data_IF_436937483227
#
_entry.id   IF_436937483227
#
_cell.length_a   1.000
_cell.length_b   1.000
_cell.length_c   1.000
_cell.angle_alpha   90.00
_cell.angle_beta   90.00
_cell.angle_gamma   90.00
#
_symmetry.space_group_name_H-M   'P 1'
#
loop_
_entity.id
_entity.type
_entity.pdbx_description
1 polymer ?
#
# COMPACT_ATOMS: atom_id res chain seq x y z
N UNK A 1 61.35 3.61 27.76
CA UNK A 1 60.20 2.85 28.37
C UNK A 1 58.65 3.42 28.44
N UNK A 2 58.40 4.03 27.58
CA UNK A 2 56.51 3.47 27.56
C UNK A 2 55.80 3.73 28.42
N UNK A 3 55.01 4.64 27.94
CA UNK A 3 53.85 4.53 27.60
C UNK A 3 53.09 3.27 28.31
N UNK A 4 51.77 3.51 29.68
CA UNK A 4 50.71 2.99 29.55
C UNK A 4 50.55 3.89 30.71
N UNK A 5 49.95 5.08 30.94
CA UNK A 5 49.11 5.93 31.66
C UNK A 5 47.90 6.69 30.91
N UNK A 6 47.75 6.65 29.74
CA UNK A 6 46.64 7.70 29.60
C UNK A 6 46.10 5.95 28.16
N UNK A 7 45.13 5.07 28.63
CA UNK A 7 43.85 4.57 28.22
C UNK A 7 42.98 3.95 29.10
N UNK A 8 42.36 4.73 30.11
CA UNK A 8 41.36 4.12 30.79
C UNK A 8 40.49 5.66 30.92
N UNK A 9 39.96 6.48 30.16
CA UNK A 9 39.58 7.44 30.19
C UNK A 9 38.98 8.09 28.51
N UNK A 10 39.03 6.78 27.54
CA UNK A 10 38.62 7.28 26.56
C UNK A 10 37.85 6.08 25.70
N UNK A 11 37.06 5.20 26.41
CA UNK A 11 35.86 4.66 25.80
C UNK A 11 34.15 5.02 26.40
N UNK A 12 33.98 5.72 26.79
CA UNK A 12 32.73 6.20 27.06
C UNK A 12 32.13 7.23 26.21
N UNK A 13 32.36 7.88 25.37
CA UNK A 13 31.68 8.58 24.37
C UNK A 13 31.84 8.13 22.75
N UNK A 14 31.25 6.73 22.89
CA UNK A 14 30.68 6.59 21.23
C UNK A 14 29.05 6.82 21.07
N UNK A 15 28.53 8.14 20.51
CA UNK A 15 27.66 8.36 20.42
C UNK A 15 26.24 7.74 20.19
N UNK A 16 25.20 7.84 20.79
CA UNK A 16 24.13 7.30 20.71
C UNK A 16 23.85 6.96 18.89
N UNK A 17 24.24 7.74 17.75
CA UNK A 17 24.60 7.35 16.91
C UNK A 17 25.17 5.89 16.54
N UNK A 18 26.03 5.53 17.04
CA UNK A 18 26.89 4.39 16.97
C UNK A 18 26.00 3.24 17.14
N UNK A 19 25.66 3.33 18.14
CA UNK A 19 24.06 2.12 18.49
C UNK A 19 23.11 2.07 17.85
N UNK A 20 23.09 3.37 17.31
CA UNK A 20 21.61 3.26 16.06
C UNK A 20 22.42 2.55 15.15
N UNK A 21 23.18 2.87 14.03
CA UNK A 21 23.93 2.45 13.00
C UNK A 21 23.99 0.59 12.80
N UNK A 22 23.92 0.20 14.14
CA UNK A 22 23.94 -1.32 14.48
C UNK A 22 22.88 -2.39 13.99
N UNK A 23 21.37 -1.58 14.83
CA UNK A 23 20.24 -1.30 14.58
C UNK A 23 19.96 -1.49 13.07
N UNK A 24 20.39 -0.65 12.75
CA UNK A 24 19.38 -0.18 11.50
C UNK A 24 20.95 -0.31 9.81
N UNK A 25 21.66 -0.97 10.06
CA UNK A 25 22.90 -1.13 9.16
C UNK A 25 22.21 -2.22 8.27
N UNK A 26 21.24 -2.96 8.32
CA UNK A 26 20.70 -3.94 7.36
C UNK A 26 19.54 -3.50 6.81
N UNK A 27 19.01 -1.85 6.43
CA UNK A 27 18.66 -1.45 5.67
C UNK A 27 19.58 -1.33 4.25
N UNK A 28 19.37 -1.85 3.37
CA UNK A 28 19.84 -1.37 2.05
C UNK A 28 19.71 -0.33 1.40
N UNK A 29 19.76 1.19 2.20
CA UNK A 29 19.40 2.08 1.76
C UNK A 29 19.06 2.97 3.05
N UNK A 30 20.55 2.52 4.24
CA UNK A 30 20.31 3.00 5.16
C UNK A 30 20.49 4.58 5.47
N UNK A 31 21.91 5.03 4.69
CA UNK A 31 22.12 5.75 4.65
C UNK A 31 21.49 6.94 3.68
N UNK A 32 21.37 6.32 3.13
CA UNK A 32 20.34 7.52 2.06
C UNK A 32 19.15 7.83 2.83
N UNK A 33 18.58 6.90 3.29
CA UNK A 33 17.45 7.20 4.54
C UNK A 33 17.61 8.19 5.67
N UNK A 34 18.86 7.81 5.85
CA UNK A 34 19.48 8.65 7.34
C UNK A 34 19.88 9.78 7.05
N UNK A 35 20.57 10.44 5.90
CA UNK A 35 21.25 11.38 5.48
C UNK A 35 20.06 12.21 4.64
N UNK A 36 19.23 11.75 4.04
CA UNK A 36 17.56 12.33 3.47
C UNK A 36 17.78 12.32 2.42
N UNK A 37 19.16 11.58 1.49
CA UNK A 37 18.82 11.87 0.22
C UNK A 37 17.68 10.96 -0.91
N UNK A 38 17.55 9.99 0.03
CA UNK A 38 16.99 8.76 -0.35
C UNK A 38 15.30 9.29 -0.82
N UNK A 39 15.03 10.25 0.13
CA UNK A 39 13.60 10.96 0.23
C UNK A 39 13.98 12.59 -0.99
N UNK A 40 14.72 12.95 -1.48
CA UNK A 40 14.84 13.39 -2.70
C UNK A 40 14.77 13.20 -4.02
N UNK A 41 14.82 11.93 -4.55
CA UNK A 41 15.16 11.46 -5.21
C UNK A 41 13.82 10.82 -6.27
N UNK A 42 14.02 11.06 -7.40
CA UNK A 42 12.09 11.18 -7.91
C UNK A 42 11.74 9.40 -8.43
N UNK A 43 11.08 8.78 -8.84
CA UNK A 43 10.33 7.84 -9.65
C UNK A 43 11.30 7.12 -10.57
N UNK A 44 11.61 8.00 -11.36
CA UNK A 44 12.66 7.57 -12.06
C UNK A 44 14.27 7.29 -12.09
N UNK A 45 15.06 7.99 -10.96
CA UNK A 45 15.72 8.26 -10.26
C UNK A 45 15.56 6.61 -9.28
N UNK A 46 15.01 6.27 -8.72
CA UNK A 46 15.01 5.35 -7.77
C UNK A 46 14.85 3.90 -8.51
N UNK A 47 13.51 4.00 -9.50
CA UNK A 47 13.52 2.82 -10.68
C UNK A 47 14.71 2.97 -11.31
N UNK A 48 15.30 3.76 -11.87
CA UNK A 48 16.87 3.29 -12.57
C UNK A 48 17.94 2.62 -11.69
N UNK A 49 18.00 3.45 -10.70
CA UNK A 49 19.17 2.96 -9.95
C UNK A 49 18.76 1.49 -9.25
N UNK A 50 17.44 1.23 -9.24
CA UNK A 50 17.21 -0.35 -8.09
C UNK A 50 16.40 -1.56 -9.26
N UNK A 51 16.50 -0.80 -10.75
CA UNK A 51 16.06 -2.33 -11.98
C UNK A 51 16.31 -3.11 -11.60
N UNK A 52 17.93 -2.79 -12.07
CA UNK A 52 18.65 -3.82 -11.87
C UNK A 52 19.73 -4.66 -11.08
N UNK A 53 19.44 -3.64 -9.31
CA UNK A 53 20.08 -4.10 -8.37
C UNK A 53 19.33 -5.34 -7.67
N UNK A 54 18.07 -4.61 -7.45
CA UNK A 54 16.54 -5.20 -7.08
C UNK A 54 15.47 -6.09 -7.91
N UNK A 55 15.92 -6.26 -9.20
CA UNK A 55 14.73 -6.33 -9.94
C UNK A 55 13.08 -5.65 -9.96
N UNK A 56 13.68 -4.32 -9.54
CA UNK A 56 12.12 -3.48 -9.16
C UNK A 56 10.68 -3.70 -10.50
N UNK A 57 9.98 -4.31 -10.00
CA UNK A 57 8.87 -4.56 -11.35
C UNK A 57 8.18 -2.78 -10.93
N UNK A 58 8.05 -2.45 -12.46
CA UNK A 58 7.14 -1.57 -12.14
C UNK A 58 5.77 -1.09 -12.27
N UNK A 59 4.92 -1.05 -10.92
CA UNK A 59 3.16 -1.03 -11.71
C UNK A 59 2.97 0.55 -11.85
N UNK A 60 3.53 1.02 -13.21
CA UNK A 60 2.96 2.22 -13.82
C UNK A 60 1.65 2.31 -14.27
N UNK A 61 0.57 2.57 -13.63
CA UNK A 61 -0.82 3.16 -14.79
C UNK A 61 -0.53 4.14 -15.26
N UNK A 62 -0.11 4.10 -16.31
CA UNK A 62 -0.10 4.91 -17.42
C UNK A 62 -1.49 4.74 -18.17
N UNK A 63 -2.19 5.20 -19.16
CA UNK A 63 -3.00 5.08 -20.03
C UNK A 63 -2.01 5.77 -21.09
N UNK A 64 -0.54 5.32 -21.55
CA UNK A 64 0.28 5.55 -22.69
C UNK A 64 -0.14 5.70 -23.77
N UNK A 65 -1.43 4.93 -24.02
CA UNK A 65 -1.13 5.04 -25.76
C UNK A 65 -2.08 6.27 -26.30
N UNK A 66 -2.07 7.33 -25.61
CA UNK A 66 -2.87 8.89 -26.53
C UNK A 66 -1.21 9.64 -26.09
N UNK A 67 -0.64 9.21 -27.73
CA UNK A 67 -0.20 10.38 -28.48
C UNK A 67 -0.72 11.33 -28.27
N UNK A 68 -0.29 12.73 -28.17
CA UNK A 68 -0.82 14.05 -27.40
C UNK A 68 -1.50 14.35 -26.44
N UNK A 69 -1.10 14.09 -24.80
CA UNK A 69 -1.53 14.97 -23.88
C UNK A 69 -0.21 15.49 -23.42
N UNK A 70 -0.27 17.00 -23.73
CA UNK A 70 0.59 17.78 -22.86
C UNK A 70 0.71 17.89 -21.60
N UNK A 71 1.57 17.26 -21.53
CA UNK A 71 2.82 16.88 -19.78
C UNK A 71 2.56 18.12 -18.89
N UNK A 72 1.64 19.45 -18.86
CA UNK A 72 1.32 20.55 -17.86
C UNK A 72 -0.18 20.02 -17.56
N UNK A 73 -0.58 19.27 -17.54
CA UNK A 73 -1.97 19.54 -16.62
C UNK A 73 -2.31 17.84 -16.27
N UNK A 74 -1.36 17.13 -15.30
CA UNK A 74 -1.89 16.27 -14.96
C UNK A 74 -1.81 16.33 -13.52
N UNK A 75 -3.12 16.52 -13.26
CA UNK A 75 -4.00 16.74 -11.59
C UNK A 75 -4.20 15.34 -11.26
N UNK A 76 -3.06 14.41 -10.63
CA UNK A 76 -3.43 13.42 -9.78
C UNK A 76 -4.06 13.49 -8.51
N UNK A 77 -5.19 13.00 -8.68
CA UNK A 77 -5.93 12.74 -7.76
C UNK A 77 -5.98 11.21 -7.46
N UNK A 78 -5.00 10.79 -6.06
CA UNK A 78 -4.89 9.46 -6.02
C UNK A 78 -3.18 9.21 -5.88
N UNK A 79 -2.44 10.07 -5.04
CA UNK A 79 -1.56 10.55 -4.69
C UNK A 79 -0.34 8.57 -4.43
N UNK A 80 -0.36 7.78 -5.13
CA UNK A 80 0.08 6.48 -5.25
C UNK A 80 0.54 6.05 -6.89
N UNK A 81 1.80 6.00 -6.93
CA UNK A 81 2.62 5.39 -8.04
C UNK A 81 3.07 4.77 -6.86
N UNK A 82 3.19 3.39 -7.20
CA UNK A 82 4.03 2.68 -6.01
C UNK A 82 4.55 1.63 -6.99
N UNK A 83 6.39 1.42 -6.65
CA UNK A 83 7.34 0.19 -6.88
C UNK A 83 6.77 -0.91 -6.09
N UNK A 84 6.90 -2.05 -6.29
CA UNK A 84 6.92 -3.06 -5.31
C UNK A 84 8.46 -4.10 -6.03
N UNK A 85 9.19 -4.70 -4.66
CA UNK A 85 10.33 -5.99 -4.76
C UNK A 85 9.93 -6.76 -4.25
N UNK A 86 10.06 -7.82 -5.46
CA UNK A 86 9.34 -9.34 -4.61
C UNK A 86 10.90 -9.79 -3.72
N UNK A 87 9.84 -10.80 -2.86
CA UNK A 87 10.31 -11.11 -1.63
C UNK A 87 11.97 -11.84 -1.83
N UNK A 88 12.85 -12.30 -2.61
CA UNK A 88 13.30 -13.06 -2.76
C UNK A 88 14.80 -12.04 -2.91
N UNK A 89 14.14 -10.73 -3.95
CA UNK A 89 15.44 -9.93 -4.51
C UNK A 89 15.94 -9.09 -2.66
N UNK A 90 14.92 -8.64 -1.99
CA UNK A 90 15.05 -8.19 -1.00
C UNK A 90 16.10 -8.53 0.14
N UNK A 91 17.19 -7.85 0.59
CA UNK A 91 18.40 -8.32 1.57
C UNK A 91 16.80 -8.57 3.20
N UNK A 92 17.65 -9.13 4.13
CA UNK A 92 17.16 -9.19 5.56
C UNK A 92 17.09 -7.43 5.81
N UNK A 93 15.75 -7.14 6.52
CA UNK A 93 15.76 -5.88 6.77
C UNK A 93 15.52 -6.31 8.34
N UNK A 94 16.03 -5.53 9.69
CA UNK A 94 15.88 -5.98 10.99
C UNK A 94 16.00 -7.56 11.50
N UNK A 95 16.48 -8.29 10.83
CA UNK A 95 16.41 -9.96 10.86
C UNK A 95 15.39 -10.50 10.26
N UNK A 96 14.67 -9.76 9.68
CA UNK A 96 13.43 -10.27 8.97
C UNK A 96 13.43 -10.36 7.32
N UNK A 97 13.02 -11.16 6.48
CA UNK A 97 13.11 -11.76 4.93
C UNK A 97 11.65 -10.93 4.74
N UNK A 98 11.71 -9.52 4.44
CA UNK A 98 10.78 -8.84 3.52
C UNK A 98 9.77 -9.55 2.98
N UNK A 99 8.38 -9.76 2.84
CA UNK A 99 7.61 -10.30 2.08
C UNK A 99 6.76 -9.27 1.32
N UNK A 100 7.13 -7.98 1.26
CA UNK A 100 6.71 -7.35 0.11
C UNK A 100 7.25 -5.94 0.64
N UNK A 101 7.77 -5.14 -0.08
CA UNK A 101 9.03 -3.76 0.11
C UNK A 101 8.13 -2.28 -0.98
N UNK A 102 7.06 -1.85 -0.87
CA UNK A 102 6.21 -0.88 -1.11
C UNK A 102 7.25 0.23 -1.47
N UNK A 103 7.48 1.18 -2.66
CA UNK A 103 7.63 2.88 -2.50
C UNK A 103 6.77 3.22 -2.92
N UNK A 104 6.40 4.40 -2.20
CA UNK A 104 5.27 5.33 -2.77
C UNK A 104 5.51 6.59 -3.22
N UNK A 105 4.89 7.47 -3.90
CA UNK A 105 5.93 8.34 -4.51
C UNK A 105 4.10 9.42 -4.78
N UNK A 106 4.91 11.10 -4.38
CA UNK A 106 3.27 11.92 -4.67
C UNK A 106 2.82 12.64 -6.03
N UNK A 107 2.80 13.63 -5.68
CA UNK A 107 2.01 13.96 -7.10
C UNK A 107 3.28 14.66 -8.23
N UNK A 108 3.99 14.79 -7.69
CA UNK A 108 5.99 15.71 -8.50
C UNK A 108 6.37 14.68 -8.47
N UNK A 109 6.33 13.25 -8.51
CA UNK A 109 7.04 11.44 -8.63
C UNK A 109 8.26 11.67 -7.29
N UNK A 110 8.17 12.83 -6.45
CA UNK A 110 9.05 12.49 -5.56
C UNK A 110 8.99 11.29 -4.24
N UNK A 111 9.97 10.13 -3.99
CA UNK A 111 9.06 9.66 -2.59
C UNK A 111 8.47 10.18 -1.17
N UNK A 112 8.00 9.84 -1.08
CA UNK A 112 6.78 10.08 -0.08
C UNK A 112 6.59 9.28 1.07
N UNK A 113 6.78 7.45 0.29
CA UNK A 113 6.98 6.66 1.96
C UNK A 113 7.50 5.37 1.56
N UNK A 114 8.20 4.59 1.80
CA UNK A 114 8.69 3.03 2.38
C UNK A 114 6.99 2.57 2.66
N UNK A 115 6.80 1.10 2.73
CA UNK A 115 5.93 0.28 3.52
C UNK A 115 6.90 -1.24 3.29
N UNK A 116 6.90 -1.76 4.19
CA UNK A 116 7.46 -3.17 3.92
C UNK A 116 6.68 -3.98 4.93
N UNK A 117 6.28 -5.11 4.58
CA UNK A 117 5.52 -6.34 4.81
C UNK A 117 6.78 -7.39 5.31
N UNK A 118 6.97 -6.97 7.08
CA UNK A 118 7.98 -7.60 7.29
C UNK A 118 7.51 -9.17 7.83
N UNK A 119 6.55 -9.34 8.12
CA UNK A 119 5.16 -10.57 8.13
C UNK A 119 4.09 -10.58 8.09
N UNK A 120 3.75 -11.65 8.05
CA UNK A 120 2.19 -11.94 7.83
C UNK A 120 1.81 -13.36 7.84
N UNK A 121 0.95 -13.71 8.73
CA UNK A 121 0.25 -15.10 8.84
C UNK A 121 0.24 -15.73 7.96
N UNK A 122 -0.49 -15.14 6.59
CA UNK A 122 -0.83 -16.28 5.39
C UNK A 122 0.47 -16.49 4.20
N UNK A 123 1.63 -15.31 4.52
CA UNK A 123 2.58 -15.70 3.60
C UNK A 123 3.94 -16.20 4.49
N UNK A 124 4.10 -16.34 6.04
CA UNK A 124 4.99 -16.77 6.10
C UNK A 124 4.65 -17.81 6.32
N UNK A 125 5.94 -19.18 6.49
CA UNK A 125 5.95 -19.83 7.12
C UNK A 125 4.82 -20.55 8.68
N UNK A 126 4.79 -21.31 8.71
CA UNK A 126 4.84 -21.71 10.48
C UNK A 126 5.27 -22.32 11.18
N UNK A 127 4.95 -21.14 12.31
CA UNK A 127 6.02 -21.31 13.56
C UNK A 127 6.07 -22.44 14.16
N UNK A 128 7.87 -22.65 13.98
CA UNK A 128 7.89 -23.94 14.52
C UNK A 128 8.23 -23.76 15.54
N UNK A 129 9.22 -22.77 16.25
CA UNK A 129 9.75 -22.81 17.61
C UNK A 129 8.95 -21.06 18.45
N UNK A 130 9.44 -21.29 19.58
CA UNK A 130 8.61 -19.95 20.24
C UNK A 130 9.97 -18.63 20.45
N UNK A 131 10.84 -19.34 19.60
CA UNK A 131 12.22 -18.41 19.17
C UNK A 131 12.20 -17.38 18.16
N UNK A 132 11.27 -18.23 17.05
CA UNK A 132 11.36 -17.97 15.38
C UNK A 132 9.62 -17.10 15.80
N UNK A 133 9.22 -16.50 16.83
CA UNK A 133 7.81 -15.47 16.94
C UNK A 133 8.50 -14.31 16.46
N UNK A 134 7.37 -13.28 15.22
CA UNK A 134 8.25 -12.43 14.50
C UNK A 134 7.78 -11.19 15.64
N UNK A 135 6.90 -10.85 16.82
CA UNK A 135 6.03 -10.18 17.26
C UNK A 135 7.53 -9.51 18.75
N UNK A 136 7.82 -11.17 19.15
CA UNK A 136 8.85 -10.69 19.97
C UNK A 136 10.47 -10.34 19.62
N UNK A 137 10.25 -10.58 18.11
CA UNK A 137 11.76 -10.10 17.30
C UNK A 137 11.56 -8.37 17.42
N UNK A 138 10.22 -8.12 17.33
CA UNK A 138 10.32 -6.38 17.16
C UNK A 138 10.16 -5.69 18.23
N UNK A 139 9.27 -6.84 19.59
CA UNK A 139 9.84 -6.53 20.83
C UNK A 139 11.60 -5.81 21.78
N UNK A 140 12.20 -6.54 21.14
CA UNK A 140 12.94 -6.97 21.13
C UNK A 140 14.15 -5.74 20.45
N UNK A 141 13.94 -5.37 18.97
CA UNK A 141 14.02 -4.58 18.26
C UNK A 141 13.71 -2.95 19.23
N UNK A 142 12.99 -2.76 19.70
CA UNK A 142 12.40 -1.55 20.37
C UNK A 142 13.01 -1.29 21.49
N UNK A 143 13.28 -2.69 22.37
CA UNK A 143 14.32 -2.48 23.11
C UNK A 143 15.35 -2.19 22.85
N UNK A 144 16.33 -2.23 22.00
CA UNK A 144 17.35 -2.00 21.24
C UNK A 144 17.48 -0.75 20.84
N UNK A 145 16.87 -0.34 20.29
CA UNK A 145 16.51 1.20 19.94
C UNK A 145 16.18 1.74 21.40
N UNK A 146 15.46 1.66 22.61
CA UNK A 146 15.46 2.26 23.40
C UNK A 146 17.07 2.57 24.12
N UNK A 147 17.79 1.34 24.21
CA UNK A 147 19.09 1.62 24.46
C UNK A 147 19.77 2.37 24.20
N UNK A 148 19.56 2.24 22.43
CA UNK A 148 20.23 3.23 21.14
C UNK A 148 20.09 4.47 22.04
N UNK A 149 18.79 4.91 22.73
CA UNK A 149 18.72 6.17 22.45
C UNK A 149 17.41 7.26 21.72
N UNK A 150 16.48 5.82 21.33
CA UNK A 150 15.31 6.28 20.31
C UNK A 150 14.01 5.62 20.92
N UNK A 151 13.05 6.43 21.52
CA UNK A 151 11.91 6.05 21.87
C UNK A 151 11.03 6.09 20.95
N UNK A 152 10.38 4.59 20.51
CA UNK A 152 9.10 4.72 19.75
C UNK A 152 7.70 4.87 21.02
N UNK A 153 6.83 5.96 20.64
CA UNK A 153 5.52 6.20 20.87
C UNK A 153 4.84 5.18 20.66
N UNK A 154 3.74 4.78 21.38
CA UNK A 154 2.78 3.80 21.07
C UNK A 154 1.95 4.52 21.10
N UNK A 155 0.75 4.02 20.07
CA UNK A 155 -0.81 4.63 19.86
C UNK A 155 -1.25 3.23 19.22
N UNK A 156 -2.54 3.27 19.94
CA UNK A 156 -3.58 2.25 19.46
C UNK A 156 -3.64 2.86 18.33
N UNK A 157 -4.09 2.59 17.17
CA UNK A 157 -4.78 2.63 15.89
C UNK A 157 -5.49 1.71 15.54
N UNK A 158 -6.60 2.19 14.72
CA UNK A 158 -7.87 1.34 13.91
C UNK A 158 -7.99 1.71 12.36
N UNK A 159 -7.80 0.58 11.13
CA UNK A 159 -8.36 1.07 10.44
C UNK A 159 -10.34 0.64 9.84
N UNK A 160 -10.86 0.42 11.29
CA UNK A 160 -12.35 0.09 11.63
C UNK A 160 -12.44 0.32 12.96
N UNK A 161 -14.08 0.48 13.32
CA UNK A 161 -14.91 -0.07 14.12
C UNK A 161 -14.12 -1.30 15.14
N UNK A 162 -14.15 -2.20 14.05
CA UNK A 162 -13.78 -3.79 14.41
C UNK A 162 -12.53 -3.93 13.98
N UNK A 163 -11.12 -2.98 13.48
CA UNK A 163 -9.94 -3.74 13.48
C UNK A 163 -9.07 -2.86 13.83
N UNK A 164 -8.15 -3.34 14.70
CA UNK A 164 -7.39 -2.32 15.83
C UNK A 164 -5.84 -3.10 15.56
N UNK A 165 -5.04 -2.36 15.50
CA UNK A 165 -3.62 -2.34 15.76
C UNK A 165 -2.78 -1.64 16.49
N UNK A 166 -1.80 -1.37 17.01
CA UNK A 166 -1.03 -1.04 17.83
C UNK A 166 0.44 -0.50 16.35
N UNK A 167 0.68 0.80 16.83
CA UNK A 167 1.38 1.88 15.99
C UNK A 167 2.89 2.32 17.13
N UNK A 168 3.79 1.88 16.82
CA UNK A 168 5.00 2.29 17.24
C UNK A 168 5.83 2.98 16.66
N UNK A 169 6.11 4.53 16.98
CA UNK A 169 6.86 5.46 15.75
C UNK A 169 7.51 6.28 16.54
N UNK A 170 8.62 6.69 15.92
CA UNK A 170 10.03 7.09 15.96
C UNK A 170 10.49 8.03 15.08
N UNK A 171 11.45 9.17 15.23
CA UNK A 171 12.00 10.08 14.36
C UNK A 171 13.54 9.31 14.69
N UNK A 172 14.20 8.81 13.84
CA UNK A 172 15.27 8.68 12.90
C UNK A 172 16.37 8.88 11.61
N UNK A 173 17.00 10.03 12.30
CA UNK A 173 17.27 10.43 10.76
C UNK A 173 16.60 11.59 10.41
N UNK A 174 16.25 11.73 9.38
CA UNK A 174 15.68 12.30 8.12
C UNK A 174 14.09 11.48 7.90
N UNK A 175 14.08 10.08 8.85
CA UNK A 175 13.15 9.68 8.73
C UNK A 175 11.45 9.36 9.53
N UNK A 176 10.47 9.21 9.46
CA UNK A 176 9.73 8.80 10.51
C UNK A 176 8.87 7.21 10.19
N UNK A 177 9.72 6.55 11.22
CA UNK A 177 9.71 5.31 11.31
C UNK A 177 8.22 4.74 12.09
N UNK A 178 7.57 3.77 11.22
CA UNK A 178 6.33 3.42 12.62
C UNK A 178 6.15 1.67 12.01
N UNK A 179 6.33 1.32 13.09
CA UNK A 179 5.54 -0.19 13.32
C UNK A 179 4.59 -0.06 13.48
N UNK A 180 3.74 -1.22 12.21
CA UNK A 180 1.92 -1.31 12.60
C UNK A 180 1.80 -2.74 13.15
N UNK A 181 1.70 -3.13 13.93
CA UNK A 181 1.57 -4.58 14.03
C UNK A 181 0.10 -4.71 14.49
N UNK A 182 -0.57 -5.75 13.89
CA UNK A 182 -1.30 -6.37 14.53
C UNK A 182 -1.56 -8.10 14.87
N UNK A 183 -1.52 -8.10 16.45
CA UNK A 183 -0.83 -9.12 17.29
C UNK A 183 -1.86 -10.75 15.83
N UNK A 184 -0.51 -11.53 16.23
CA UNK A 184 -0.82 -12.82 15.90
C UNK A 184 -1.17 -12.46 14.03
N UNK A 185 -1.26 -11.68 13.05
CA UNK A 185 -1.58 -11.40 11.91
C UNK A 185 -0.60 -11.16 11.34
N UNK A 186 -0.11 -9.40 11.40
CA UNK A 186 1.22 -8.79 10.50
C UNK A 186 1.96 -7.72 11.13
N UNK A 187 3.28 -7.64 10.95
CA UNK A 187 3.99 -6.92 11.12
C UNK A 187 4.13 -5.93 9.76
N UNK A 188 3.73 -4.55 9.71
CA UNK A 188 4.62 -3.25 8.80
C UNK A 188 5.11 -2.66 9.25
N UNK A 189 6.22 -1.83 8.31
CA UNK A 189 7.36 -1.02 8.83
C UNK A 189 7.42 0.14 7.94
N UNK A 190 6.43 1.17 8.51
CA UNK A 190 6.52 2.19 7.21
C UNK A 190 7.35 3.28 7.82
N UNK A 191 8.21 4.28 6.92
CA UNK A 191 8.80 4.95 6.46
C UNK A 191 8.64 6.51 5.89
N UNK A 192 8.42 7.73 6.45
CA UNK A 192 8.23 8.53 5.84
C UNK A 192 9.21 9.60 5.78
N UNK A 193 9.56 10.52 4.69
CA UNK A 193 10.80 11.45 5.01
C UNK A 193 10.02 12.61 6.03
N UNK A 194 10.95 13.53 6.87
CA UNK A 194 10.54 14.92 7.74
C UNK A 194 10.18 15.46 7.04
N UNK A 195 8.87 16.48 6.64
CA UNK A 195 8.71 17.58 6.28
C UNK A 195 9.23 18.88 7.09
N UNK A 196 9.98 19.70 6.18
CA UNK A 196 10.68 21.22 7.50
C UNK A 196 9.68 21.60 8.06
N UNK A 197 8.40 21.63 8.00
CA UNK A 197 7.40 22.24 8.98
C UNK A 197 7.11 20.97 10.07
N UNK A 198 7.28 19.75 9.78
CA UNK A 198 7.52 18.88 10.93
C UNK A 198 8.64 19.12 12.14
N UNK A 199 9.98 19.36 11.50
CA UNK A 199 11.46 18.80 12.78
C UNK A 199 10.57 19.61 13.92
N UNK A 200 9.34 20.44 13.90
CA UNK A 200 9.72 21.05 15.41
C UNK A 200 8.32 20.16 15.92
N UNK A 201 8.07 19.03 15.62
CA UNK A 201 7.05 17.89 16.65
C UNK A 201 7.73 17.28 16.87
N UNK A 202 7.88 17.13 18.44
CA UNK A 202 7.96 16.58 19.17
C UNK A 202 7.75 14.59 19.47
N UNK A 203 6.45 14.80 19.10
CA UNK A 203 5.56 13.15 19.06
C UNK A 203 5.30 12.96 18.28
N UNK A 204 5.73 11.57 17.08
CA UNK A 204 5.78 11.50 15.80
C UNK A 204 4.29 10.84 16.14
N UNK A 205 3.68 10.30 17.07
CA UNK A 205 1.85 10.58 16.84
C UNK A 205 1.43 11.27 15.78
N UNK A 206 1.43 12.66 16.25
CA UNK A 206 0.73 13.67 15.85
C UNK A 206 0.85 13.95 14.18
N UNK A 207 1.96 13.49 13.69
CA UNK A 207 2.18 12.80 12.11
C UNK A 207 1.63 12.11 11.48
N UNK A 208 1.62 11.13 12.06
CA UNK A 208 0.10 9.97 11.70
C UNK A 208 -1.00 10.29 11.31
N UNK A 209 -1.67 10.15 9.97
CA UNK A 209 -2.55 10.70 10.21
C UNK A 209 -4.01 9.40 10.36
N UNK A 210 -5.02 10.09 11.61
CA UNK A 210 -5.87 8.68 11.56
C UNK A 210 -6.90 8.97 10.31
N UNK A 211 -6.82 7.86 9.97
CA UNK A 211 -7.41 7.15 8.87
C UNK A 211 -9.48 7.48 8.45
N UNK A 212 -9.62 7.62 9.78
CA UNK A 212 -11.00 7.71 10.34
C UNK A 212 -11.52 9.77 10.07
N UNK A 213 -10.38 9.90 9.97
CA UNK A 213 -10.59 11.80 9.53
C UNK A 213 -11.02 12.40 8.52
N UNK A 214 -11.39 11.27 7.70
CA UNK A 214 -11.94 11.96 6.28
C UNK A 214 -13.71 12.00 6.21
N UNK A 215 -13.75 13.16 5.74
CA UNK A 215 -15.12 13.11 5.06
C UNK A 215 -15.45 12.30 4.19
N UNK A 216 -17.47 12.29 4.05
CA UNK A 216 -17.79 11.56 2.30
C UNK A 216 -17.47 12.54 1.46
N UNK A 217 -17.27 13.85 1.56
CA UNK A 217 -17.21 15.15 0.64
C UNK A 217 -15.73 15.20 0.05
N UNK A 218 -14.74 14.88 1.07
CA UNK A 218 -13.53 14.76 0.78
C UNK A 218 -12.78 13.66 -0.16
N UNK A 219 -13.86 12.24 0.37
CA UNK A 219 -13.66 11.46 -0.28
C UNK A 219 -13.67 11.30 -1.72
N UNK A 220 -14.79 11.20 -2.09
CA UNK A 220 -15.27 11.78 -3.64
C UNK A 220 -15.16 12.75 -4.09
N UNK A 221 -14.90 13.83 -3.05
CA UNK A 221 -14.12 15.22 -4.03
C UNK A 221 -13.12 14.82 -5.05
N UNK A 222 -13.56 15.97 -6.60
CA UNK A 222 -12.76 15.55 -7.52
C UNK A 222 -12.44 14.34 -8.20
N UNK A 223 -12.87 12.88 -7.80
CA UNK A 223 -12.82 11.40 -8.32
C UNK A 223 -12.94 11.96 -10.40
N UNK A 224 -13.67 13.08 -10.27
CA UNK A 224 -13.83 12.30 -11.82
C UNK A 224 -12.64 13.44 -12.45
N UNK A 225 -12.02 14.09 -12.35
CA UNK A 225 -10.73 14.47 -12.69
C UNK A 225 -9.62 13.29 -13.24
N UNK A 226 -10.11 11.82 -12.29
CA UNK A 226 -9.32 10.80 -13.09
C UNK A 226 -9.95 10.07 -13.93
N UNK A 227 -11.05 10.12 -14.66
CA UNK A 227 -11.53 10.26 -16.20
C UNK A 227 -11.18 10.23 -16.97
N UNK A 228 -9.80 9.52 -18.31
CA UNK A 228 -9.88 9.98 -19.47
C UNK A 228 -10.59 9.89 -20.12
N UNK A 229 -11.20 10.38 -21.51
CA UNK A 229 -11.47 10.02 -22.55
C UNK A 229 -10.86 10.11 -23.87
N UNK A 230 -10.61 8.78 -24.57
CA UNK A 230 -9.69 8.98 -25.72
C UNK A 230 -10.70 8.89 -27.12
N UNK A 231 -9.68 9.49 -28.47
CA UNK A 231 -10.22 9.36 -29.33
C UNK A 231 -11.01 8.46 -29.79
N UNK A 232 -10.84 7.22 -29.43
CA UNK A 232 -11.50 6.21 -30.05
C UNK A 232 -13.02 5.50 -29.14
N UNK A 233 -12.99 6.19 -28.19
CA UNK A 233 -14.26 6.75 -27.38
C UNK A 233 -14.44 6.09 -26.28
N UNK A 234 -13.53 5.53 -25.77
CA UNK A 234 -13.07 4.99 -24.78
C UNK A 234 -13.20 6.11 -23.52
N UNK A 235 -13.95 5.73 -22.73
CA UNK A 235 -14.23 6.35 -20.77
C UNK A 235 -13.22 5.42 -20.24
N UNK A 236 -12.40 5.77 -19.27
CA UNK A 236 -11.67 5.09 -18.68
C UNK A 236 -11.13 5.75 -17.03
N UNK A 237 -11.10 5.16 -15.96
CA UNK A 237 -10.48 5.81 -14.83
C UNK A 237 -8.74 5.80 -14.90
N UNK A 238 -8.53 6.25 -14.92
CA UNK A 238 -6.80 6.51 -15.89
C UNK A 238 -5.70 6.42 -14.21
N UNK A 239 -6.10 6.37 -13.35
CA UNK A 239 -5.45 6.52 -11.80
C UNK A 239 -5.29 5.41 -10.64
N UNK A 240 -6.18 4.15 -11.37
CA UNK A 240 -6.73 3.47 -10.47
C UNK A 240 -5.16 2.21 -10.08
N UNK A 241 -5.16 2.30 -8.85
CA UNK A 241 -3.60 1.60 -8.20
C UNK A 241 -3.94 0.27 -8.40
N UNK A 242 -2.54 -0.37 -8.69
CA UNK A 242 -2.67 -1.73 -9.09
C UNK A 242 -2.29 -2.43 -7.66
N UNK A 243 -2.75 -4.07 -7.70
CA UNK A 243 -1.94 -4.53 -6.74
C UNK A 243 -1.82 -5.88 -7.43
N UNK A 244 -0.50 -6.75 -7.30
CA UNK A 244 -0.58 -8.06 -7.62
C UNK A 244 -0.58 -9.00 -6.89
N UNK A 245 -1.76 -9.85 -6.82
CA UNK A 245 -2.08 -10.99 -5.41
C UNK A 245 -1.41 -12.45 -5.88
N UNK A 246 -0.63 -12.49 -6.72
CA UNK A 246 -0.08 -13.37 -6.89
C UNK A 246 -1.00 -14.72 -7.49
N UNK A 247 -0.34 -16.14 -6.93
CA UNK A 247 -1.15 -17.03 -7.19
C UNK A 247 -1.97 -17.29 -5.95
N UNK A 248 -2.28 -16.45 -4.96
CA UNK A 248 -3.28 -16.75 -3.79
C UNK A 248 -4.61 -16.22 -4.29
N UNK A 249 -5.65 -16.91 -3.51
CA UNK A 249 -7.19 -16.67 -3.79
C UNK A 249 -7.55 -15.34 -3.54
N UNK A 250 -6.39 -14.07 -3.58
CA UNK A 250 -6.80 -12.76 -2.78
C UNK A 250 -7.52 -11.82 -3.63
N UNK A 251 -8.41 -12.61 -4.81
CA UNK A 251 -8.89 -11.46 -5.78
C UNK A 251 -9.98 -10.12 -5.41
N UNK A 252 -10.78 -11.09 -4.10
CA UNK A 252 -11.67 -9.89 -3.45
C UNK A 252 -10.65 -8.80 -2.26
N UNK A 253 -9.69 -9.57 -1.62
CA UNK A 253 -8.76 -8.49 -0.65
C UNK A 253 -7.80 -7.29 -1.72
N UNK A 254 -7.48 -7.94 -2.71
CA UNK A 254 -6.86 -7.00 -3.71
C UNK A 254 -7.90 -6.18 -4.16
N UNK A 255 -8.37 -6.58 -4.86
CA UNK A 255 -9.29 -6.11 -5.38
C UNK A 255 -10.33 -4.83 -4.79
N UNK A 256 -10.55 -5.21 -3.42
CA UNK A 256 -10.77 -4.00 -2.23
C UNK A 256 -9.37 -3.09 -1.74
N UNK A 257 -8.81 -3.39 -1.60
CA UNK A 257 -7.32 -2.84 -1.74
C UNK A 257 -7.95 -1.44 -2.04
N UNK A 258 -7.59 -2.00 -3.77
CA UNK A 258 -7.34 -1.26 -4.80
C UNK A 258 -8.38 -0.12 -5.06
N UNK A 259 -9.59 -0.43 -4.42
CA UNK A 259 -10.52 0.58 -4.54
C UNK A 259 -10.18 1.51 -3.12
N UNK A 260 -10.21 0.86 -2.36
CA UNK A 260 -9.71 1.68 -0.95
C UNK A 260 -8.35 3.00 -0.92
N UNK A 261 -7.48 2.49 -1.93
CA UNK A 261 -6.53 3.31 -1.88
C UNK A 261 -6.19 3.96 -3.16
N UNK A 262 -7.25 3.86 -3.81
CA UNK A 262 -7.89 5.04 -5.10
C UNK A 262 -8.72 5.94 -4.08
N UNK A 263 -9.13 5.45 -2.95
CA UNK A 263 -10.68 6.70 -2.35
C UNK A 263 -9.09 7.65 -1.11
N UNK A 264 -7.88 7.07 -1.42
CA UNK A 264 -6.42 7.79 -0.25
C UNK A 264 -6.64 6.86 1.05
N UNK A 265 -6.96 5.63 1.20
CA UNK A 265 -6.91 5.04 2.46
C UNK A 265 -5.98 4.10 1.84
N UNK A 266 -5.30 3.77 3.17
CA UNK A 266 -3.93 3.32 2.91
C UNK A 266 -3.76 1.78 3.48
N UNK A 267 -4.76 1.04 2.49
CA UNK A 267 -4.83 -0.55 3.03
C UNK A 267 -4.30 -1.46 2.05
N UNK A 268 -3.86 -2.58 2.78
CA UNK A 268 -3.03 -3.56 1.74
C UNK A 268 -3.76 -5.06 2.03
N UNK A 269 -3.43 -5.55 0.82
CA UNK A 269 -4.16 -6.91 0.81
C UNK A 269 -4.01 -7.97 1.86
N UNK A 270 -2.87 -7.62 2.68
CA UNK A 270 -3.10 -8.68 4.15
C UNK A 270 -4.15 -8.10 5.42
N UNK A 271 -4.37 -6.93 4.99
CA UNK A 271 -4.98 -6.36 6.05
C UNK A 271 -6.78 -6.47 5.38
N UNK A 272 -6.77 -6.23 4.13
CA UNK A 272 -8.19 -7.07 3.82
C UNK A 272 -8.39 -8.26 3.71
N UNK A 273 -7.59 -9.18 3.66
CA UNK A 273 -7.68 -10.56 3.88
C UNK A 273 -7.77 -10.92 4.84
N UNK A 274 -7.44 -10.42 6.43
CA UNK A 274 -8.01 -10.56 7.51
C UNK A 274 -9.51 -10.46 7.49
N UNK A 275 -9.79 -8.95 7.27
CA UNK A 275 -10.92 -8.30 7.77
C UNK A 275 -12.69 -9.20 6.55
N UNK A 276 -11.72 -9.59 5.42
CA UNK A 276 -12.84 -10.67 4.46
C UNK A 276 -12.99 -11.73 5.16
N UNK A 277 -11.72 -12.59 6.50
CA UNK A 277 -11.72 -13.90 6.08
C UNK A 277 -11.05 -14.74 5.11
N UNK A 278 -10.22 -14.43 4.72
CA UNK A 278 -9.97 -14.82 3.06
C UNK A 278 -8.96 -16.19 3.56
N UNK A 279 -9.29 -16.97 2.82
CA UNK A 279 -8.18 -18.16 2.65
C UNK A 279 -7.33 -18.04 1.47
N UNK A 280 -5.38 -18.38 1.56
CA UNK A 280 -4.84 -18.10 0.45
C UNK A 280 -4.78 -19.24 -0.64
N UNK A 281 -5.79 -20.30 -0.21
CA UNK A 281 -5.84 -21.14 -1.37
C UNK A 281 -7.69 -21.41 -2.00
N UNK A 282 -8.15 -21.11 -0.98
CA UNK A 282 -9.98 -21.09 -1.59
C UNK A 282 -10.23 -19.70 -1.55
N UNK A 283 -9.71 -18.57 -1.16
CA UNK A 283 -10.19 -17.27 -1.39
C UNK A 283 -11.47 -17.18 -0.28
N UNK A 284 -12.14 -15.80 -0.61
CA UNK A 284 -13.24 -15.14 -0.27
C UNK A 284 -14.84 -16.01 -0.58
N UNK A 285 -15.66 -16.07 0.40
CA UNK A 285 -17.03 -16.54 0.23
C UNK A 285 -17.90 -15.77 0.33
N UNK A 286 -19.27 -15.69 -0.96
CA UNK A 286 -20.01 -14.30 -0.05
C UNK A 286 -20.44 -14.36 1.16
N UNK A 287 -20.90 -14.74 1.75
CA UNK A 287 -21.04 -14.27 3.15
C UNK A 287 -19.79 -13.43 3.72
N UNK A 288 -18.47 -14.21 3.87
CA UNK A 288 -17.43 -13.24 4.49
C UNK A 288 -17.56 -12.13 3.54
N UNK A 289 -17.32 -12.20 2.34
CA UNK A 289 -17.08 -10.93 1.75
C UNK A 289 -18.09 -9.94 2.18
N UNK A 290 -19.89 -10.14 2.11
CA UNK A 290 -20.62 -9.00 2.72
C UNK A 290 -20.59 -8.70 4.03
N UNK A 291 -20.01 -9.96 4.89
CA UNK A 291 -19.67 -9.69 6.60
C UNK A 291 -18.34 -8.07 6.19
N UNK A 292 -17.43 -8.31 5.60
CA UNK A 292 -16.09 -7.47 5.93
C UNK A 292 -16.72 -6.16 5.13
N UNK A 293 -17.29 -6.18 3.79
CA UNK A 293 -17.49 -5.35 3.25
C UNK A 293 -18.49 -4.23 4.65
N UNK A 294 -19.45 -5.08 5.12
CA UNK A 294 -20.25 -4.62 5.98
C UNK A 294 -19.47 -3.65 7.48
N UNK A 295 -18.58 -4.98 7.67
CA UNK A 295 -17.23 -4.22 8.93
C UNK A 295 -16.46 -2.99 8.46
N UNK A 296 -16.23 -2.50 6.67
CA UNK A 296 -15.13 -1.69 6.56
C UNK A 296 -16.15 -0.10 6.67
N UNK A 297 -17.74 -0.76 6.00
CA UNK A 297 -18.29 1.07 5.97
C UNK A 297 -18.60 1.42 7.69
N UNK A 298 -18.23 0.18 8.88
CA UNK A 298 -18.34 0.77 10.02
C UNK A 298 -17.38 1.36 10.35
N UNK A 299 -16.90 2.63 10.19
CA UNK A 299 -16.30 3.72 10.38
C UNK A 299 -15.58 4.28 9.40
N UNK A 300 -16.23 4.33 8.33
CA UNK A 300 -15.76 4.97 6.96
C UNK A 300 -17.12 5.45 6.35
N UNK A 301 -17.34 6.49 5.54
CA UNK A 301 -17.93 7.44 4.78
C UNK A 301 -18.23 6.46 3.54
N UNK A 302 -17.77 5.23 3.53
CA UNK A 302 -18.28 4.18 2.07
C UNK A 302 -19.16 3.24 2.51
N UNK A 303 -20.34 3.75 1.46
CA UNK A 303 -21.25 2.39 1.50
C UNK A 303 -21.03 1.51 0.61
N UNK A 304 -21.35 0.32 0.78
CA UNK A 304 -21.89 -0.92 -0.33
C UNK A 304 -22.96 -0.70 -1.07
N UNK A 305 -23.02 -0.29 -2.33
CA UNK A 305 -24.35 -0.57 -3.17
C UNK A 305 -24.19 -1.54 -4.59
N UNK A 306 -25.24 -2.90 -4.20
CA UNK A 306 -25.44 -3.47 -5.43
C UNK A 306 -26.24 -2.85 -6.50
N UNK A 307 -25.60 -3.26 -7.74
CA UNK A 307 -25.95 -2.33 -8.88
C UNK A 307 -26.55 -3.13 -9.80
N UNK A 308 -27.77 -2.71 -11.21
CA UNK A 308 -27.40 -3.91 -12.07
C UNK A 308 -26.50 -3.48 -13.04
N UNK A 309 -26.15 -4.48 -13.32
CA UNK A 309 -25.60 -4.72 -14.71
C UNK A 309 -26.10 -4.18 -16.01
N UNK A 310 -25.92 -3.20 -15.84
CA UNK A 310 -26.24 -2.42 -17.24
C UNK A 310 -25.00 -1.44 -17.53
N UNK A 311 -24.71 -1.19 -18.78
CA UNK A 311 -23.98 -0.11 -19.46
C UNK A 311 -24.02 1.26 -18.87
N UNK A 312 -25.58 1.57 -18.95
CA UNK A 312 -25.95 2.70 -18.23
C UNK A 312 -25.60 2.97 -16.84
N UNK A 313 -25.66 1.94 -15.65
CA UNK A 313 -25.70 2.46 -14.91
C UNK A 313 -24.34 2.69 -14.58
N UNK A 314 -23.56 1.48 -15.26
CA UNK A 314 -21.78 1.55 -15.30
C UNK A 314 -21.52 2.57 -15.18
N UNK A 315 -21.71 3.51 -16.09
CA UNK A 315 -21.49 4.32 -17.11
C UNK A 315 -21.50 5.62 -16.36
N UNK A 316 -22.74 5.58 -14.99
CA UNK A 316 -22.93 6.77 -14.82
C UNK A 316 -21.96 6.84 -13.32
N UNK A 317 -21.93 5.91 -12.76
CA UNK A 317 -20.74 5.39 -11.50
C UNK A 317 -19.16 5.76 -12.27
N UNK A 318 -19.00 5.27 -13.24
CA UNK A 318 -17.49 5.64 -14.24
C UNK A 318 -17.26 7.23 -14.47
N UNK A 319 -18.34 7.93 -14.65
CA UNK A 319 -18.22 9.18 -14.60
C UNK A 319 -18.01 10.32 -13.17
N UNK A 320 -18.56 9.52 -12.61
CA UNK A 320 -18.24 10.11 -11.49
C UNK A 320 -16.76 9.74 -10.68
N UNK A 321 -15.85 9.00 -11.70
CA UNK A 321 -14.74 8.59 -11.07
C UNK A 321 -15.21 7.30 -10.11
N UNK A 322 -16.42 6.72 -9.70
CA UNK A 322 -16.23 5.25 -9.08
C UNK A 322 -16.47 3.86 -10.29
N UNK A 323 -15.37 3.38 -9.45
CA UNK A 323 -15.03 2.05 -10.39
C UNK A 323 -16.04 1.32 -9.59
N UNK A 324 -16.20 0.55 -10.57
CA UNK A 324 -17.35 -0.86 -10.35
C UNK A 324 -17.02 -2.42 -9.92
N UNK A 325 -17.01 -3.05 -9.25
CA UNK A 325 -16.69 -4.15 -8.30
C UNK A 325 -17.41 -5.06 -9.28
N UNK A 326 -16.58 -6.00 -10.01
CA UNK A 326 -17.58 -7.11 -11.02
C UNK A 326 -17.50 -8.32 -10.47
N UNK A 327 -18.14 -9.08 -9.90
CA UNK A 327 -18.08 -10.43 -9.51
C UNK A 327 -18.11 -11.36 -10.61
N UNK A 328 -17.14 -12.28 -11.26
CA UNK A 328 -17.38 -13.39 -12.04
C UNK A 328 -17.88 -14.74 -11.72
N UNK A 329 -18.65 -15.50 -12.23
CA UNK A 329 -19.26 -16.59 -11.67
C UNK A 329 -17.96 -17.77 -12.06
N UNK A 330 -17.73 -17.92 -13.29
CA UNK A 330 -16.98 -18.84 -13.23
C UNK A 330 -15.77 -18.47 -14.49
N UNK A 331 -14.49 -18.83 -14.34
CA UNK A 331 -13.90 -19.38 -13.16
C UNK A 331 -14.39 -18.21 -12.11
N UNK A 332 -14.45 -18.57 -10.57
CA UNK A 332 -15.27 -17.20 -9.82
C UNK A 332 -13.98 -16.61 -9.26
N UNK A 333 -14.20 -15.29 -9.78
CA UNK A 333 -13.15 -14.57 -9.22
C UNK A 333 -13.84 -12.93 -9.12
N UNK A 334 -12.82 -12.17 -9.00
CA UNK A 334 -13.43 -10.33 -8.79
C UNK A 334 -12.42 -9.60 -9.36
N UNK A 335 -13.26 -8.38 -9.55
CA UNK A 335 -12.49 -7.48 -11.54
C UNK A 335 -12.87 -6.30 -10.75
N UNK A 336 -12.47 -5.15 -11.71
CA UNK A 336 -12.80 -3.99 -11.15
C UNK A 336 -13.31 -3.57 -12.72
N UNK A 337 -14.40 -2.73 -12.67
CA UNK A 337 -14.59 -1.82 -14.30
C UNK A 337 -14.24 -0.66 -14.03
N UNK A 338 -13.19 -0.56 -15.05
CA UNK A 338 -13.05 0.70 -15.12
C UNK A 338 -13.37 1.62 -16.15
N UNK A 339 -13.69 1.70 -17.20
CA UNK A 339 -14.18 1.95 -18.15
C UNK A 339 -15.25 1.34 -18.97
N UNK A 340 -15.67 1.69 -20.36
CA UNK A 340 -16.45 1.58 -21.06
C UNK A 340 -16.04 2.19 -22.05
N UNK A 341 -16.54 0.88 -23.66
CA UNK A 341 -17.05 1.85 -24.81
C UNK A 341 -18.14 1.66 -25.29
N UNK A 342 -19.15 3.03 -25.12
CA UNK A 342 -20.33 2.89 -25.31
C UNK A 342 -20.57 2.83 -26.85
N UNK A 343 -20.08 3.04 -27.80
CA UNK A 343 -20.14 2.87 -29.17
C UNK A 343 -20.38 1.69 -29.35
N UNK A 344 -18.60 0.63 -28.89
CA UNK A 344 -18.58 -0.61 -29.55
C UNK A 344 -18.98 -1.36 -28.58
N UNK A 345 -20.00 -0.61 -27.58
CA UNK A 345 -20.37 -1.81 -26.64
C UNK A 345 -20.08 -3.01 -25.66
N UNK A 346 -18.53 -2.09 -25.36
CA UNK A 346 -17.62 -3.13 -24.58
C UNK A 346 -17.29 -2.13 -22.90
N UNK A 347 -16.88 -3.20 -21.80
CA UNK A 347 -16.24 -2.76 -20.96
C UNK A 347 -15.14 -3.31 -20.94
N UNK A 348 -14.34 -1.95 -20.21
CA UNK A 348 -13.02 -2.00 -20.00
C UNK A 348 -12.78 -2.27 -18.56
N UNK A 349 -12.27 -3.31 -18.46
CA UNK A 349 -11.77 -3.98 -16.83
C UNK A 349 -10.38 -3.94 -16.54
N UNK A 350 -9.61 -4.05 -15.25
CA UNK A 350 -8.61 -3.84 -14.37
C UNK A 350 -9.02 -5.73 -13.18
N UNK A 351 -8.06 -6.34 -13.65
CA UNK A 351 -7.52 -7.60 -12.71
C UNK A 351 -6.35 -7.38 -11.88
N UNK A 352 -6.38 -7.93 -10.80
CA UNK A 352 -5.48 -7.91 -9.30
C UNK A 352 -4.09 -8.78 -9.53
N UNK A 353 -4.12 -9.06 -11.40
CA UNK A 353 -2.78 -9.86 -11.34
C UNK A 353 -1.34 -8.82 -11.50
N UNK A 354 -1.44 -7.91 -11.67
CA UNK A 354 -0.25 -6.90 -11.84
C UNK A 354 -0.56 -6.74 -13.29
N UNK A 355 1.11 -6.77 -13.50
CA UNK A 355 1.72 -5.93 -15.10
C UNK A 355 0.79 -6.54 -16.12
N UNK A 356 0.51 -5.86 -16.98
CA UNK A 356 -0.51 -5.81 -18.03
C UNK A 356 -2.08 -6.44 -18.00
N UNK A 357 -2.44 -6.65 -16.72
CA UNK A 357 -3.76 -6.65 -16.36
C UNK A 357 -4.32 -5.61 -16.10
N UNK A 358 -3.72 -4.27 -15.76
CA UNK A 358 -4.34 -3.04 -16.13
C UNK A 358 -5.85 -2.65 -16.41
N UNK A 359 -5.52 -2.90 -17.62
CA UNK A 359 -7.13 -2.71 -18.90
C UNK A 359 -6.80 -3.85 -20.05
N UNK A 360 -8.51 -4.81 -19.71
CA UNK A 360 -8.69 -5.38 -20.59
C UNK A 360 -9.94 -4.54 -21.14
N UNK A 361 -10.27 -5.11 -22.33
CA UNK A 361 -11.48 -5.05 -22.96
C UNK A 361 -12.04 -6.32 -23.07
N UNK A 362 -13.29 -6.20 -22.89
CA UNK A 362 -14.79 -7.32 -22.92
C UNK A 362 -16.21 -6.86 -23.77
N UNK A 363 -16.51 -7.63 -24.82
CA UNK A 363 -18.29 -7.00 -24.76
C UNK A 363 -18.70 -7.19 -24.23
N UNK A 364 -20.02 -6.48 -24.07
CA UNK A 364 -20.81 -6.25 -22.69
C UNK A 364 -21.54 -7.16 -22.52
N UNK A 365 -22.46 -7.83 -23.41
CA UNK A 365 -23.37 -8.84 -23.88
C UNK A 365 -22.52 -10.47 -22.97
N UNK A 366 -20.99 -10.36 -23.18
CA UNK A 366 -20.16 -11.42 -22.94
C UNK A 366 -20.26 -11.28 -21.34
N UNK A 367 -19.54 -9.95 -20.89
CA UNK A 367 -19.40 -9.82 -19.78
C UNK A 367 -20.63 -10.17 -18.63
N UNK A 368 -22.00 -9.77 -19.43
CA UNK A 368 -23.28 -9.72 -18.97
C UNK A 368 -23.87 -10.94 -18.21
N UNK A 369 -23.47 -12.53 -19.43
CA UNK A 369 -23.05 -13.63 -19.07
C UNK A 369 -22.56 -14.26 -18.27
N UNK A 370 -21.55 -13.67 -17.52
CA UNK A 370 -20.54 -14.14 -16.56
C UNK A 370 -20.63 -13.77 -15.16
N UNK A 371 -21.80 -12.41 -15.61
CA UNK A 371 -21.57 -11.93 -14.46
C UNK A 371 -22.15 -12.29 -13.22
N UNK A 372 -21.81 -12.78 -12.08
CA UNK A 372 -22.25 -12.97 -10.70
C UNK A 372 -23.06 -12.03 -10.16
N UNK A 373 -22.21 -10.72 -9.65
CA UNK A 373 -22.73 -9.54 -9.01
C UNK A 373 -22.05 -8.11 -10.09
N UNK A 374 -22.39 -7.14 -9.77
CA UNK A 374 -21.98 -5.94 -9.55
C UNK A 374 -22.26 -4.81 -8.56
N UNK A 375 -21.60 -4.27 -7.95
CA UNK A 375 -21.72 -3.53 -6.62
C UNK A 375 -20.54 -2.07 -6.70
N UNK A 376 -20.34 -1.05 -5.84
CA UNK A 376 -19.70 0.07 -5.95
C UNK A 376 -19.66 0.42 -4.47
N UNK A 377 -18.89 1.11 -3.56
CA UNK A 377 -18.34 1.96 -2.68
C UNK A 377 -18.46 3.18 -3.27
N UNK A 378 -19.73 3.98 -2.44
CA UNK A 378 -19.88 5.18 -2.62
C UNK A 378 -20.31 5.86 -1.19
#
# INVERSE_FOLDING_TARGET
MFFVFIYLFVSGYLSAENNLNRVFESFPFYDEIYKGDFWNNNFDEITAKWKDQYKLKQERVFFDNVENVNQDNILINGDQSYAFIEPNDIPEILGFKPLKFEIFFDKTGKTNKVKINLWNKGDSPKLLNKSDNPFLRVEKILESCKTAGIEFNFRKDRLSSKFKQDSYSAFIGNGLFNFIIEKNEYINLEISPLQKSEIAIRNPNELIPDSRNRTKESLFENLEKNILTNPQGDLVIKNMPMINQGMKGYCVPATISRVMRYYGFDYDENQMAKLFSTDAGKGTDLNSLRKGIKALSFGLPIYPKEINFSISVIEKYLLRGIPVIWGIRYPSHVRLIVGINRTKNIIIYSDSWGENFEFSKMDFNKAKSLTSFAAVLK
#
